data_IF_300145039438
#
_entry.id   IF_300145039438
#
_cell.length_a   1.000
_cell.length_b   1.000
_cell.length_c   1.000
_cell.angle_alpha   90.00
_cell.angle_beta   90.00
_cell.angle_gamma   90.00
#
_symmetry.space_group_name_H-M   'P 1'
#
loop_
_entity.id
_entity.type
_entity.pdbx_description
1 polymer ?
#
# COMPACT_ATOMS: atom_id res chain seq x y z
N UNK A 1 14.85 33.00 -10.10
CA UNK A 1 14.61 32.04 -10.31
C UNK A 1 15.01 32.53 -11.90
N UNK A 2 15.96 32.66 -12.25
CA UNK A 2 16.90 32.44 -14.07
C UNK A 2 16.41 31.35 -14.10
N UNK A 3 15.78 30.76 -15.37
CA UNK A 3 15.78 30.17 -16.10
C UNK A 3 16.62 28.62 -16.00
N UNK A 4 16.33 27.65 -14.79
CA UNK A 4 16.49 26.07 -15.05
C UNK A 4 16.54 25.55 -16.76
N UNK A 5 17.23 25.75 -17.67
CA UNK A 5 17.07 24.91 -19.01
C UNK A 5 15.85 23.84 -19.04
N UNK A 6 15.05 23.27 -19.58
CA UNK A 6 13.83 22.46 -19.10
C UNK A 6 14.76 21.28 -20.93
N UNK A 7 16.09 21.55 -21.61
CA UNK A 7 16.45 21.07 -22.99
C UNK A 7 17.97 20.98 -22.75
N UNK A 8 18.51 19.69 -23.33
CA UNK A 8 19.87 19.56 -23.23
C UNK A 8 20.55 20.72 -23.96
N UNK A 9 20.51 22.10 -24.51
CA UNK A 9 20.94 22.78 -24.90
C UNK A 9 22.50 23.54 -24.30
N UNK A 10 22.24 23.18 -22.77
CA UNK A 10 23.71 23.83 -22.46
C UNK A 10 24.45 22.84 -20.76
N UNK A 11 25.79 21.99 -21.33
CA UNK A 11 26.52 20.67 -20.84
C UNK A 11 26.71 21.34 -19.69
N UNK A 12 26.54 22.80 -19.19
CA UNK A 12 26.95 23.61 -17.79
C UNK A 12 25.60 22.98 -16.70
N UNK A 13 24.43 22.74 -16.68
CA UNK A 13 23.52 22.72 -16.18
C UNK A 13 22.25 21.27 -16.34
N UNK A 14 22.46 20.97 -15.26
CA UNK A 14 21.70 19.63 -15.44
C UNK A 14 20.12 19.86 -15.95
N UNK A 15 19.42 19.08 -16.80
CA UNK A 15 18.43 19.20 -17.29
C UNK A 15 17.12 18.77 -15.98
N UNK A 16 15.87 19.45 -16.51
CA UNK A 16 15.00 19.42 -15.32
C UNK A 16 14.48 17.84 -15.46
N UNK A 17 15.30 16.84 -16.44
CA UNK A 17 14.56 15.49 -16.16
C UNK A 17 15.85 15.02 -14.93
N UNK A 18 16.89 15.53 -15.48
CA UNK A 18 18.23 15.38 -14.00
C UNK A 18 17.86 15.41 -13.06
N UNK A 19 17.08 16.42 -12.82
CA UNK A 19 16.88 17.56 -11.64
C UNK A 19 15.56 16.40 -11.01
N UNK A 20 14.72 16.05 -11.85
CA UNK A 20 13.68 15.37 -11.12
C UNK A 20 14.03 13.89 -11.08
N UNK A 21 14.95 13.53 -11.87
CA UNK A 21 15.32 11.73 -11.61
C UNK A 21 16.05 12.09 -10.22
N UNK A 22 17.11 12.83 -10.00
CA UNK A 22 17.74 12.95 -8.71
C UNK A 22 17.08 13.35 -7.72
N UNK A 23 16.00 14.17 -7.82
CA UNK A 23 14.70 14.49 -6.21
C UNK A 23 14.03 13.08 -6.42
N UNK A 24 13.64 12.43 -7.09
CA UNK A 24 12.89 11.30 -6.64
C UNK A 24 13.81 10.06 -6.37
N UNK A 25 14.93 9.90 -6.68
CA UNK A 25 16.10 9.30 -5.91
C UNK A 25 16.18 9.23 -4.36
N UNK A 26 16.43 10.24 -4.06
CA UNK A 26 16.73 10.89 -3.13
C UNK A 26 15.39 10.96 -1.95
N UNK A 27 14.37 11.00 -2.51
CA UNK A 27 12.68 11.57 -1.94
C UNK A 27 13.09 9.26 -1.23
N UNK A 28 13.45 8.37 -2.30
CA UNK A 28 13.12 7.07 -2.06
C UNK A 28 14.37 6.52 -0.95
N UNK A 29 15.21 7.32 -0.88
CA UNK A 29 16.38 7.08 -0.06
C UNK A 29 15.82 7.02 1.56
N UNK A 30 16.41 5.62 2.39
CA UNK A 30 16.01 6.29 3.97
C UNK A 30 17.50 7.20 3.76
N UNK A 31 17.28 8.51 4.87
CA UNK A 31 18.72 8.73 5.49
C UNK A 31 18.81 8.31 6.44
N UNK A 32 20.06 7.34 6.84
CA UNK A 32 21.14 6.97 7.08
C UNK A 32 21.49 9.15 8.69
N UNK A 33 20.12 8.52 9.46
CA UNK A 33 20.32 9.17 11.02
C UNK A 33 21.09 8.18 11.78
N UNK A 34 22.10 9.39 11.96
CA UNK A 34 22.51 8.96 13.89
C UNK A 34 21.16 9.49 14.98
N UNK A 35 21.05 7.94 14.68
CA UNK A 35 19.79 8.07 15.76
C UNK A 35 20.29 8.67 17.02
N UNK A 36 20.03 9.59 17.40
CA UNK A 36 20.02 10.72 18.59
C UNK A 36 19.32 9.78 19.97
N UNK A 37 20.00 9.10 20.57
CA UNK A 37 19.93 7.79 22.04
C UNK A 37 18.49 8.99 22.58
N UNK A 38 18.11 9.59 22.58
CA UNK A 38 16.86 10.16 22.70
C UNK A 38 15.52 10.25 22.46
N UNK A 39 15.60 9.85 20.87
CA UNK A 39 14.62 10.27 20.33
C UNK A 39 13.96 8.95 19.65
N UNK A 40 12.59 8.94 19.69
CA UNK A 40 11.57 7.59 19.49
C UNK A 40 12.53 7.50 17.26
N UNK A 41 12.61 6.35 17.63
CA UNK A 41 13.26 5.71 16.40
C UNK A 41 11.72 5.81 15.04
N UNK A 42 10.87 5.67 16.21
CA UNK A 42 9.27 5.44 15.21
C UNK A 42 8.94 6.63 14.81
N UNK A 43 8.74 7.65 15.77
CA UNK A 43 8.82 9.45 15.03
C UNK A 43 9.84 10.15 14.47
N UNK A 44 10.70 9.35 14.06
CA UNK A 44 11.85 9.77 13.28
C UNK A 44 11.48 9.12 12.02
N UNK A 45 11.38 7.79 11.62
CA UNK A 45 10.90 7.31 10.32
C UNK A 45 9.45 7.93 9.92
N UNK A 46 8.19 8.19 10.91
CA UNK A 46 7.32 9.17 10.74
C UNK A 46 7.70 10.62 10.00
N UNK A 47 8.79 11.34 10.57
CA UNK A 47 8.88 12.34 9.92
C UNK A 47 9.70 12.44 8.96
N UNK A 48 10.26 11.31 8.23
CA UNK A 48 11.00 10.86 7.20
C UNK A 48 10.01 10.82 6.36
N UNK A 49 9.06 9.67 6.59
CA UNK A 49 7.54 9.46 5.63
C UNK A 49 6.83 10.66 4.99
N UNK A 50 6.57 11.33 5.95
CA UNK A 50 6.08 12.93 5.92
C UNK A 50 6.71 13.97 5.09
N UNK A 51 8.22 14.14 5.04
CA UNK A 51 8.86 14.40 4.31
C UNK A 51 8.95 14.22 2.94
N UNK A 52 9.14 12.76 2.78
CA UNK A 52 8.85 12.24 1.22
C UNK A 52 7.58 12.16 0.80
N UNK A 53 6.34 12.63 1.49
CA UNK A 53 5.40 13.04 0.66
C UNK A 53 5.21 14.21 0.72
N UNK A 54 5.72 15.19 1.36
CA UNK A 54 6.01 16.34 0.66
C UNK A 54 6.63 16.75 -0.49
N UNK A 55 7.25 15.62 -0.54
CA UNK A 55 8.04 15.94 -2.25
C UNK A 55 7.04 15.26 -3.43
N UNK A 56 6.17 14.43 -2.99
CA UNK A 56 5.27 13.78 -3.93
C UNK A 56 4.14 15.34 -4.31
N UNK A 57 4.02 16.05 -3.40
CA UNK A 57 3.06 16.86 -3.38
C UNK A 57 3.92 17.98 -4.12
N UNK A 58 4.97 18.48 -4.09
CA UNK A 58 5.65 19.27 -4.70
C UNK A 58 5.62 18.79 -6.45
N UNK A 59 5.89 17.55 -6.58
CA UNK A 59 6.02 16.95 -7.74
C UNK A 59 4.55 17.42 -9.03
N UNK A 60 3.51 17.55 -7.47
CA UNK A 60 1.94 18.06 -8.34
C UNK A 60 1.98 20.12 -8.11
N UNK A 61 3.00 20.56 -8.06
CA UNK A 61 2.53 22.12 -8.08
C UNK A 61 2.50 22.51 -9.87
N UNK A 62 1.37 23.15 -9.82
CA UNK A 62 1.13 23.77 -11.18
C UNK A 62 1.99 24.69 -11.49
N UNK A 63 2.89 25.09 -12.36
CA UNK A 63 4.01 26.05 -13.11
C UNK A 63 2.92 27.40 -12.69
N UNK A 64 3.47 28.29 -12.80
CA UNK A 64 2.82 29.82 -13.77
C UNK A 64 2.52 29.51 -14.71
N UNK A 65 1.43 29.99 -15.31
CA UNK A 65 1.16 30.05 -16.61
C UNK A 65 2.15 30.92 -17.60
N UNK A 66 3.15 31.52 -17.11
CA UNK A 66 4.33 32.24 -17.78
C UNK A 66 4.91 31.75 -18.29
N UNK A 67 5.16 30.68 -17.74
CA UNK A 67 6.40 29.33 -18.37
C UNK A 67 5.49 28.76 -20.05
N UNK A 68 7.18 28.65 -20.10
CA UNK A 68 6.52 28.05 -22.10
C UNK A 68 6.46 26.69 -21.32
N UNK A 69 5.48 26.10 -22.38
CA UNK A 69 5.07 24.50 -22.30
C UNK A 69 4.61 24.77 -20.87
N UNK A 70 4.22 25.38 -20.44
CA UNK A 70 3.66 24.61 -18.71
C UNK A 70 2.56 23.55 -18.87
N UNK A 71 1.77 23.50 -19.69
CA UNK A 71 0.80 22.21 -19.98
C UNK A 71 1.61 20.96 -19.90
N UNK A 72 2.84 21.01 -20.79
CA UNK A 72 3.52 19.66 -20.75
C UNK A 72 4.43 19.68 -19.79
N UNK A 73 4.89 20.50 -19.16
CA UNK A 73 5.85 20.31 -17.54
C UNK A 73 4.76 20.24 -16.97
N UNK A 74 3.55 20.64 -16.42
CA UNK A 74 2.27 20.09 -15.58
C UNK A 74 2.16 18.59 -15.66
N UNK A 75 1.60 18.29 -16.87
CA UNK A 75 1.68 16.66 -17.10
C UNK A 75 2.83 15.83 -16.77
N UNK A 76 3.92 16.30 -17.43
CA UNK A 76 5.33 15.50 -17.05
C UNK A 76 5.01 15.47 -15.54
N UNK A 77 4.90 17.07 -14.55
CA UNK A 77 5.24 16.83 -13.13
C UNK A 77 4.07 15.79 -12.51
N UNK A 78 3.27 15.62 -12.98
CA UNK A 78 1.92 14.93 -11.97
C UNK A 78 2.37 13.34 -12.32
N UNK A 79 2.82 13.34 -13.57
CA UNK A 79 2.88 11.63 -14.39
C UNK A 79 4.38 11.08 -13.56
N UNK A 80 5.29 12.37 -12.46
CA UNK A 80 6.49 11.84 -12.24
C UNK A 80 5.30 11.76 -10.71
N UNK A 81 4.88 12.23 -10.37
CA UNK A 81 4.58 12.13 -9.44
C UNK A 81 3.35 10.92 -9.09
N UNK A 82 2.72 10.56 -9.90
CA UNK A 82 2.26 8.85 -10.35
C UNK A 82 2.60 8.00 -10.35
N UNK A 83 4.11 8.30 -10.38
CA UNK A 83 5.16 6.93 -10.49
C UNK A 83 5.87 6.85 -9.21
N UNK A 84 5.65 8.54 -8.59
CA UNK A 84 6.48 8.18 -7.65
C UNK A 84 5.88 7.80 -5.99
N UNK A 85 5.97 6.14 -5.77
CA UNK A 85 4.67 5.93 -4.93
C UNK A 85 6.08 6.53 -3.80
N UNK A 86 5.20 6.80 -2.40
CA UNK A 86 5.30 6.08 -1.03
C UNK A 86 4.53 5.35 -0.32
N UNK A 87 5.51 4.10 -0.26
CA UNK A 87 4.79 2.83 0.50
C UNK A 87 4.43 2.71 1.53
N UNK A 88 4.99 4.39 2.70
CA UNK A 88 4.13 4.57 4.12
C UNK A 88 3.64 5.88 4.13
N UNK A 89 2.46 6.04 3.97
CA UNK A 89 1.29 7.38 4.17
C UNK A 89 1.32 7.64 5.35
N UNK A 90 1.65 8.80 6.03
CA UNK A 90 1.49 9.47 7.18
C UNK A 90 -0.04 9.77 7.47
N UNK A 91 -0.52 9.56 8.59
CA UNK A 91 -1.68 10.17 9.59
C UNK A 91 -1.78 11.06 8.65
N UNK A 92 -3.61 11.17 7.79
CA UNK A 92 -4.20 12.06 7.46
C UNK A 92 -3.70 11.96 6.35
N UNK A 93 -3.47 10.43 5.11
CA UNK A 93 -2.92 9.96 4.03
C UNK A 93 -4.38 10.76 3.02
N UNK A 94 -5.29 10.45 3.59
CA UNK A 94 -6.46 11.11 2.72
C UNK A 94 -6.62 12.23 2.45
N UNK A 95 -6.34 13.08 3.39
CA UNK A 95 -6.37 14.73 3.39
C UNK A 95 -5.03 15.17 2.33
N UNK A 96 -3.79 14.34 2.26
CA UNK A 96 -2.81 14.36 1.34
C UNK A 96 -3.22 13.74 -0.60
N UNK A 97 -3.66 13.14 -0.35
CA UNK A 97 -4.52 12.43 -1.64
C UNK A 97 -5.59 13.18 -1.95
N UNK A 98 -6.79 13.95 -1.03
CA UNK A 98 -7.16 14.96 -1.73
C UNK A 98 -6.75 16.29 -2.49
N UNK A 99 -6.11 16.65 -1.77
CA UNK A 99 -4.66 17.46 -2.48
C UNK A 99 -4.49 17.46 -3.55
N UNK A 100 -3.95 15.90 -3.98
CA UNK A 100 -3.69 15.38 -4.99
C UNK A 100 -4.57 15.55 -5.96
N UNK A 101 -5.87 15.06 -5.64
CA UNK A 101 -6.99 14.60 -6.56
C UNK A 101 -8.02 15.64 -7.32
N UNK A 102 -7.58 16.94 -7.19
CA UNK A 102 -7.72 17.93 -7.96
C UNK A 102 -6.80 18.30 -9.39
N UNK A 103 -5.56 18.39 -8.86
CA UNK A 103 -4.68 18.14 -9.77
C UNK A 103 -4.46 17.10 -11.11
N UNK A 104 -4.88 15.92 -10.22
CA UNK A 104 -5.29 14.42 -11.18
C UNK A 104 -6.59 14.78 -12.11
N UNK A 105 -8.01 15.18 -11.29
CA UNK A 105 -8.86 15.36 -11.89
C UNK A 105 -8.90 16.17 -13.36
N UNK A 106 -7.82 17.10 -13.41
CA UNK A 106 -7.96 18.09 -14.22
C UNK A 106 -7.20 17.80 -15.58
N UNK A 107 -6.34 16.51 -15.13
CA UNK A 107 -5.64 15.82 -16.22
C UNK A 107 -5.96 14.96 -16.84
N UNK A 108 -7.29 14.14 -16.29
CA UNK A 108 -8.54 13.05 -16.44
C UNK A 108 -8.98 13.66 -17.67
N UNK A 109 -9.24 14.83 -17.82
CA UNK A 109 -10.38 15.59 -18.28
C UNK A 109 -9.30 16.19 -19.80
N UNK A 110 -8.17 15.84 -19.98
CA UNK A 110 -7.35 15.69 -21.46
C UNK A 110 -7.12 14.04 -21.66
N UNK A 111 -7.60 13.50 -21.97
CA UNK A 111 -8.16 12.09 -22.72
C UNK A 111 -7.37 11.85 -23.89
N UNK A 112 -6.94 13.09 -25.07
CA UNK A 112 -6.16 12.55 -25.84
C UNK A 112 -4.44 12.04 -25.91
N UNK A 113 -4.13 12.06 -24.56
CA UNK A 113 -2.48 12.08 -24.87
C UNK A 113 -1.57 11.08 -23.52
N UNK A 114 -2.62 10.01 -23.25
CA UNK A 114 -2.00 9.60 -22.34
C UNK A 114 -1.53 8.15 -22.33
N UNK A 115 -0.38 7.56 -22.32
CA UNK A 115 -0.21 6.10 -22.45
C UNK A 115 -0.92 5.34 -21.47
N UNK A 116 -0.92 3.89 -21.77
CA UNK A 116 -1.91 2.68 -20.71
C UNK A 116 -1.43 3.12 -19.47
N UNK A 117 -0.16 2.98 -19.15
CA UNK A 117 0.55 2.92 -18.18
C UNK A 117 0.49 3.86 -17.03
N UNK A 118 -0.23 5.63 -17.90
CA UNK A 118 -0.78 6.75 -16.87
C UNK A 118 -2.13 6.26 -16.48
N UNK A 119 -3.12 5.83 -17.07
CA UNK A 119 -4.53 5.70 -16.73
C UNK A 119 -4.82 4.71 -15.82
N UNK A 120 -3.67 3.37 -15.98
CA UNK A 120 -3.59 2.58 -14.43
C UNK A 120 -3.70 3.41 -13.46
N UNK A 121 -1.95 4.14 -13.56
CA UNK A 121 -1.46 5.02 -12.17
C UNK A 121 -3.12 5.85 -11.59
N UNK A 122 -3.79 6.43 -12.45
CA UNK A 122 -4.28 7.24 -11.58
C UNK A 122 -6.07 6.55 -11.19
N UNK A 123 -6.25 5.65 -11.86
CA UNK A 123 -6.76 4.74 -11.46
C UNK A 123 -6.56 4.20 -10.10
N UNK A 124 -4.91 3.58 -10.26
CA UNK A 124 -4.31 3.14 -8.75
C UNK A 124 -4.66 4.25 -7.73
N UNK A 125 -4.21 5.39 -7.72
CA UNK A 125 -4.07 6.57 -7.32
C UNK A 125 -6.23 6.60 -6.40
N UNK A 126 -6.65 6.77 -7.29
CA UNK A 126 -8.24 6.75 -6.96
C UNK A 126 -8.34 5.95 -6.23
N UNK A 127 -8.18 4.42 -6.31
CA UNK A 127 -8.52 3.37 -5.16
C UNK A 127 -8.00 3.66 -4.00
N UNK A 128 -6.61 4.16 -3.76
CA UNK A 128 -6.30 4.44 -2.84
C UNK A 128 -6.64 5.34 -2.20
N UNK A 129 -7.12 6.75 -3.06
CA UNK A 129 -7.60 7.65 -2.23
C UNK A 129 -9.07 7.30 -1.54
N UNK A 130 -10.37 6.39 -2.59
CA UNK A 130 -11.41 5.66 -1.15
C UNK A 130 -11.00 5.11 -0.40
N UNK A 131 -9.36 4.03 -0.46
CA UNK A 131 -9.71 2.81 0.83
C UNK A 131 -9.23 3.80 1.94
N UNK A 132 -8.39 5.00 1.93
CA UNK A 132 -7.78 5.79 2.86
C UNK A 132 -9.03 6.79 3.44
N UNK A 133 -9.80 7.29 2.19
CA UNK A 133 -11.49 7.95 2.94
C UNK A 133 -12.09 6.65 3.91
N UNK A 134 -12.40 5.71 3.28
CA UNK A 134 -12.67 4.35 4.41
C UNK A 134 -12.23 4.75 5.72
N UNK A 135 -10.86 4.40 5.78
CA UNK A 135 -9.90 4.14 6.92
C UNK A 135 -10.09 5.77 7.74
N UNK A 136 -10.51 6.75 7.45
CA UNK A 136 -10.34 8.65 8.17
C UNK A 136 -12.12 8.12 8.45
N UNK A 137 -13.06 7.74 7.69
CA UNK A 137 -14.21 7.71 8.31
C UNK A 137 -14.59 6.72 9.64
N UNK A 138 -13.42 5.81 9.43
CA UNK A 138 -13.65 4.33 10.28
C UNK A 138 -12.97 5.14 11.82
N UNK A 139 -11.77 5.71 11.26
CA UNK A 139 -11.02 6.21 12.45
C UNK A 139 -11.54 7.43 13.18
N UNK A 140 -12.39 8.10 12.45
CA UNK A 140 -13.59 9.04 13.33
C UNK A 140 -14.54 8.46 13.88
N UNK A 141 -14.99 7.47 13.48
CA UNK A 141 -15.85 6.77 14.58
C UNK A 141 -15.76 6.07 15.48
N UNK A 142 -14.32 5.75 15.47
CA UNK A 142 -13.68 4.87 16.70
C UNK A 142 -13.20 5.67 17.83
N UNK A 143 -12.50 6.95 17.22
CA UNK A 143 -12.38 8.02 17.92
C UNK A 143 -13.87 8.54 18.94
N UNK A 144 -15.06 8.88 18.26
CA UNK A 144 -16.24 9.19 18.76
C UNK A 144 -16.58 7.98 19.67
N UNK A 145 -16.49 6.94 19.60
CA UNK A 145 -16.72 5.15 20.52
C UNK A 145 -16.22 5.66 21.61
N UNK A 146 -15.06 5.43 21.60
CA UNK A 146 -13.61 5.68 22.50
C UNK A 146 -13.90 6.95 23.79
N UNK A 147 -14.43 7.71 22.64
CA UNK A 147 -14.83 9.10 24.35
C UNK A 147 -15.73 9.12 24.61
N UNK A 148 -17.09 8.19 23.63
CA UNK A 148 -18.30 8.22 24.89
C UNK A 148 -18.04 6.71 25.79
N UNK A 149 -16.84 6.14 25.42
CA UNK A 149 -16.89 4.73 26.39
C UNK A 149 -16.46 5.22 27.51
N UNK A 150 -15.97 6.47 27.86
CA UNK A 150 -15.20 6.99 29.29
C UNK A 150 -16.53 7.74 29.54
N UNK A 151 -17.47 7.58 28.83
CA UNK A 151 -18.32 8.60 30.36
C UNK A 151 -19.48 7.73 30.18
N UNK A 152 -20.40 7.54 31.39
CA UNK A 152 -21.07 6.70 32.30
C UNK A 152 -22.52 6.54 31.09
N UNK A 153 -23.08 5.44 30.77
CA UNK A 153 -23.96 5.55 30.24
C UNK A 153 -25.04 6.12 29.68
N UNK A 154 -25.33 6.21 31.71
CA UNK A 154 -26.35 7.16 32.30
C UNK A 154 -26.61 9.33 31.54
N UNK A 155 -24.58 8.88 31.36
CA UNK A 155 -24.18 10.39 31.45
C UNK A 155 -24.40 10.82 29.65
N UNK A 156 -24.00 10.14 28.85
CA UNK A 156 -23.74 9.92 27.67
C UNK A 156 -25.08 10.72 27.36
N UNK A 157 -25.24 11.71 26.70
CA UNK A 157 -26.12 12.69 26.14
C UNK A 157 -26.75 11.85 24.50
N UNK A 158 -27.97 12.34 24.13
CA UNK A 158 -28.63 11.79 23.01
C UNK A 158 -27.58 12.68 21.71
N UNK A 159 -27.22 13.26 21.93
CA UNK A 159 -26.55 14.55 20.74
C UNK A 159 -25.11 13.19 20.92
N UNK A 160 -24.37 12.75 21.72
CA UNK A 160 -23.59 12.20 21.57
C UNK A 160 -23.63 10.62 21.15
N UNK A 161 -24.97 10.08 21.52
CA UNK A 161 -25.08 8.92 20.71
C UNK A 161 -25.69 9.13 19.08
N UNK A 162 -26.41 10.01 19.00
CA UNK A 162 -26.60 10.13 17.73
C UNK A 162 -25.47 10.51 17.04
N UNK A 163 -24.30 10.72 17.12
CA UNK A 163 -22.73 11.18 16.68
C UNK A 163 -22.33 10.31 15.86
N UNK A 164 -22.27 8.74 17.24
CA UNK A 164 -22.04 8.03 17.15
C UNK A 164 -22.81 6.75 15.89
N UNK A 165 -23.73 7.03 16.05
CA UNK A 165 -24.47 6.00 15.48
C UNK A 165 -24.49 6.45 13.55
N UNK A 166 -24.60 8.18 13.35
CA UNK A 166 -23.75 8.54 11.99
C UNK A 166 -22.67 8.55 11.58
N UNK A 167 -21.65 8.08 12.61
CA UNK A 167 -20.57 8.15 11.74
C UNK A 167 -20.55 6.87 11.21
N UNK A 168 -21.09 5.82 11.96
CA UNK A 168 -21.07 4.81 11.94
C UNK A 168 -21.28 4.09 10.53
N UNK A 169 -22.98 4.66 10.50
CA UNK A 169 -23.58 4.73 8.78
C UNK A 169 -22.50 5.07 7.68
N UNK A 170 -21.93 6.38 7.83
CA UNK A 170 -20.99 6.94 7.28
C UNK A 170 -20.28 6.20 6.63
N UNK A 171 -19.30 5.51 7.76
CA UNK A 171 -18.30 4.52 8.00
C UNK A 171 -18.57 3.14 6.61
N UNK A 172 -20.01 2.61 7.51
CA UNK A 172 -20.23 1.53 6.31
C UNK A 172 -20.64 2.00 4.86
N UNK A 173 -21.49 3.09 4.59
CA UNK A 173 -21.73 3.64 3.65
C UNK A 173 -20.95 3.54 2.57
N UNK A 174 -19.40 4.22 2.86
CA UNK A 174 -18.16 4.35 2.33
C UNK A 174 -17.53 3.16 1.51
N UNK A 175 -17.64 2.90 2.74
CA UNK A 175 -16.63 1.15 2.73
C UNK A 175 -17.63 0.48 2.06
N UNK A 176 -18.70 0.19 1.85
CA UNK A 176 -19.72 -0.42 0.91
C UNK A 176 -19.48 0.22 -0.53
N UNK A 177 -19.43 1.08 -0.49
CA UNK A 177 -19.21 1.51 -2.26
C UNK A 177 -17.62 1.30 -2.40
N UNK A 178 -16.90 1.10 -1.88
CA UNK A 178 -15.97 0.45 -2.33
C UNK A 178 -15.63 -1.07 -2.57
N UNK A 179 -16.23 -1.77 -1.64
CA UNK A 179 -16.67 -3.03 -1.50
C UNK A 179 -16.96 -4.16 -2.64
N UNK A 180 -18.35 -3.10 -3.15
CA UNK A 180 -19.49 -3.38 -3.65
C UNK A 180 -19.04 -3.21 -5.87
N UNK A 181 -17.82 -2.80 -5.92
CA UNK A 181 -17.58 -1.97 -7.14
C UNK A 181 -17.39 -3.81 -8.25
N UNK A 182 -18.59 -3.76 -9.12
CA UNK A 182 -18.62 -4.85 -9.87
C UNK A 182 -17.60 -4.48 -10.68
N UNK A 183 -17.52 -3.01 -11.53
CA UNK A 183 -17.24 -3.10 -13.54
C UNK A 183 -15.81 -2.93 -13.00
N UNK A 184 -15.32 -2.27 -11.63
CA UNK A 184 -13.91 -1.86 -11.44
C UNK A 184 -13.34 -2.10 -10.18
N UNK A 185 -13.12 -3.14 -9.83
CA UNK A 185 -13.04 -3.84 -8.36
C UNK A 185 -11.07 -3.31 -7.65
N UNK A 186 -11.12 -2.82 -6.39
CA UNK A 186 -10.33 -2.34 -6.30
C UNK A 186 -9.04 -2.76 -6.35
N UNK A 187 -8.08 -2.08 -6.74
CA UNK A 187 -6.25 -2.24 -7.15
C UNK A 187 -6.41 -3.78 -7.94
N UNK A 188 -7.25 -3.81 -8.72
CA UNK A 188 -7.42 -5.02 -10.17
C UNK A 188 -6.94 -4.19 -11.33
N UNK A 189 -5.75 -4.80 -12.06
CA UNK A 189 -5.17 -4.37 -12.82
C UNK A 189 -5.31 -4.71 -14.38
N UNK A 190 -5.74 -4.18 -15.35
CA UNK A 190 -6.20 -4.82 -16.77
C UNK A 190 -5.09 -5.19 -17.61
N UNK A 191 -3.88 -4.58 -16.92
CA UNK A 191 -2.92 -5.21 -18.04
C UNK A 191 -2.29 -6.50 -17.79
N UNK A 192 -2.39 -7.24 -18.81
CA UNK A 192 -1.51 -8.32 -19.12
C UNK A 192 0.06 -8.30 -19.67
N UNK A 193 0.79 -8.98 -18.65
CA UNK A 193 1.75 -9.27 -19.16
C UNK A 193 2.18 -10.49 -20.11
N UNK A 194 1.93 -10.43 -21.63
CA UNK A 194 2.30 -11.40 -22.15
C UNK A 194 3.73 -11.51 -22.33
N UNK A 195 4.32 -12.50 -21.66
CA UNK A 195 5.72 -13.11 -22.20
C UNK A 195 5.99 -13.72 -23.22
N UNK A 196 6.69 -13.24 -24.29
CA UNK A 196 6.83 -13.90 -25.59
C UNK A 196 7.97 -14.61 -25.27
N UNK A 197 8.81 -14.88 -24.27
CA UNK A 197 9.96 -15.22 -23.92
C UNK A 197 9.70 -17.02 -23.62
N UNK A 198 10.16 -17.94 -24.06
CA UNK A 198 10.53 -19.25 -23.93
C UNK A 198 11.47 -19.86 -22.64
N UNK A 199 11.76 -18.44 -21.85
CA UNK A 199 12.67 -19.30 -20.75
C UNK A 199 12.33 -18.91 -19.76
N UNK A 200 12.46 -19.65 -18.32
CA UNK A 200 11.98 -19.53 -17.41
C UNK A 200 12.04 -18.30 -16.55
N UNK A 201 10.85 -17.76 -16.11
CA UNK A 201 10.39 -16.38 -15.61
C UNK A 201 10.65 -16.07 -14.13
N UNK A 202 11.19 -15.32 -13.44
CA UNK A 202 11.26 -15.04 -12.22
C UNK A 202 10.43 -13.99 -11.68
N UNK A 203 9.98 -14.26 -10.20
CA UNK A 203 9.54 -12.98 -10.02
C UNK A 203 10.24 -12.51 -8.64
N UNK A 204 10.11 -11.57 -8.46
CA UNK A 204 10.90 -10.96 -7.41
C UNK A 204 10.44 -9.65 -6.85
N UNK A 205 9.80 -9.99 -5.49
CA UNK A 205 9.75 -8.93 -4.24
C UNK A 205 10.53 -8.31 -3.38
N UNK A 206 10.99 -6.99 -3.39
CA UNK A 206 12.18 -6.58 -2.23
C UNK A 206 11.63 -5.25 -1.53
N UNK A 207 11.45 -5.76 -0.22
CA UNK A 207 10.92 -4.71 0.97
C UNK A 207 12.04 -4.34 1.32
N UNK A 208 11.95 -3.25 2.36
CA UNK A 208 12.64 -2.60 3.41
C UNK A 208 11.55 -2.30 4.57
N UNK A 209 11.86 -3.29 5.54
CA UNK A 209 10.59 -3.27 7.15
C UNK A 209 11.63 -2.58 8.30
N UNK A 210 10.65 -2.25 8.91
CA UNK A 210 11.03 -2.75 10.52
C UNK A 210 10.14 -3.49 11.06
N UNK A 211 10.41 -4.08 12.39
CA UNK A 211 9.93 -5.15 12.93
C UNK A 211 9.18 -4.32 14.14
N UNK A 212 7.68 -4.45 14.58
CA UNK A 212 6.88 -3.91 15.15
C UNK A 212 6.41 -4.62 16.15
N UNK A 213 6.66 -4.83 17.41
CA UNK A 213 5.76 -5.50 18.42
C UNK A 213 4.33 -5.41 18.75
N UNK A 214 3.72 -6.34 19.25
CA UNK A 214 1.97 -5.69 19.10
C UNK A 214 1.67 -4.49 20.54
N UNK A 215 3.17 -4.15 20.97
CA UNK A 215 2.93 -2.51 21.98
C UNK A 215 3.41 -1.44 20.77
N UNK A 216 3.61 -1.82 19.58
CA UNK A 216 3.62 -0.59 19.03
C UNK A 216 5.22 0.42 19.39
N UNK A 217 6.22 -0.73 19.87
CA UNK A 217 6.93 -0.64 19.83
C UNK A 217 7.81 -1.50 18.84
N UNK A 218 9.12 -0.96 18.56
CA UNK A 218 9.98 -1.20 17.37
C UNK A 218 11.08 -2.26 18.11
N UNK A 219 10.99 -3.11 17.58
CA UNK A 219 11.93 -4.52 18.11
C UNK A 219 13.29 -4.62 17.10
N UNK A 220 14.41 -4.36 17.78
CA UNK A 220 15.77 -4.37 16.89
C UNK A 220 16.12 -5.77 16.31
N UNK A 221 16.31 -5.67 14.61
CA UNK A 221 17.15 -6.72 14.44
C UNK A 221 18.06 -6.59 14.88
N UNK A 222 18.58 -8.56 14.95
CA UNK A 222 19.86 -9.05 14.48
C UNK A 222 19.50 -10.40 14.02
N UNK A 223 20.83 -11.04 14.09
CA UNK A 223 21.09 -12.01 12.97
C UNK A 223 20.43 -13.48 13.33
N UNK A 224 20.16 -13.48 14.36
CA UNK A 224 19.54 -14.31 15.27
C UNK A 224 17.54 -14.17 15.03
N UNK A 225 17.20 -12.74 14.96
CA UNK A 225 15.77 -12.08 14.15
C UNK A 225 15.68 -12.54 13.02
N UNK A 226 16.56 -12.21 12.52
CA UNK A 226 16.37 -11.94 10.59
C UNK A 226 16.35 -13.36 10.41
N UNK A 227 17.08 -14.63 11.18
CA UNK A 227 16.98 -16.19 10.51
C UNK A 227 16.08 -16.62 11.10
N UNK A 228 15.13 -16.31 12.22
CA UNK A 228 13.87 -16.36 12.44
C UNK A 228 12.79 -16.33 11.69
N UNK A 229 13.01 -14.79 11.09
CA UNK A 229 12.02 -14.31 10.46
C UNK A 229 11.66 -15.08 9.13
N UNK A 230 13.10 -15.06 8.29
CA UNK A 230 13.66 -15.85 7.09
C UNK A 230 12.88 -17.33 7.10
N UNK A 231 13.13 -18.04 8.63
CA UNK A 231 12.11 -19.44 8.97
C UNK A 231 10.76 -18.95 8.48
N UNK A 232 10.12 -18.28 9.21
CA UNK A 232 8.63 -18.16 9.29
C UNK A 232 8.07 -17.63 8.25
N UNK A 233 8.98 -17.12 7.37
CA UNK A 233 8.22 -16.61 5.76
C UNK A 233 8.10 -17.89 4.98
N UNK A 234 9.28 -18.84 5.14
CA UNK A 234 9.57 -20.17 4.57
C UNK A 234 8.18 -20.94 4.54
N UNK A 235 7.84 -20.65 6.06
CA UNK A 235 6.96 -21.45 6.55
C UNK A 235 5.61 -21.11 6.11
N UNK A 236 5.25 -20.17 5.76
CA UNK A 236 3.81 -19.53 5.11
C UNK A 236 3.62 -20.50 3.36
N UNK A 237 4.78 -20.90 3.48
CA UNK A 237 4.58 -22.38 1.82
C UNK A 237 4.62 -23.45 2.42
N UNK A 238 3.88 -24.66 1.72
CA UNK A 238 4.30 -25.79 1.96
C UNK A 238 5.66 -26.38 1.77
N UNK A 239 6.35 -27.22 1.97
CA UNK A 239 7.35 -27.71 1.28
C UNK A 239 7.43 -28.23 -0.62
N UNK A 240 6.12 -28.59 -0.75
CA UNK A 240 6.02 -28.43 -2.45
C UNK A 240 6.37 -27.67 -3.10
N UNK A 241 5.36 -26.00 -2.70
CA UNK A 241 5.73 -24.87 -2.88
C UNK A 241 6.76 -24.37 -2.99
N UNK A 242 7.78 -24.84 -2.13
CA UNK A 242 9.09 -24.36 -1.57
C UNK A 242 10.11 -24.90 -2.80
N UNK A 243 9.92 -25.89 -2.98
CA UNK A 243 10.76 -27.04 -3.89
C UNK A 243 10.10 -26.48 -5.68
N UNK A 244 8.69 -26.77 -5.74
CA UNK A 244 8.18 -26.45 -7.27
C UNK A 244 8.59 -25.30 -7.98
N UNK A 245 8.19 -23.86 -6.74
CA UNK A 245 8.22 -22.89 -7.14
C UNK A 245 10.23 -22.38 -6.97
N UNK A 246 10.82 -22.73 -6.83
CA UNK A 246 11.61 -22.52 -6.00
C UNK A 246 12.40 -21.06 -5.16
N UNK A 247 11.30 -21.39 -4.29
CA UNK A 247 10.83 -19.90 -3.52
C UNK A 247 12.25 -19.71 -3.13
N UNK A 248 12.78 -18.58 -2.67
CA UNK A 248 14.20 -18.23 -2.06
C UNK A 248 13.64 -16.84 -1.04
N UNK A 249 14.05 -17.56 -0.08
CA UNK A 249 13.84 -15.78 1.27
C UNK A 249 15.11 -15.38 1.53
N UNK A 250 15.54 -14.32 1.12
CA UNK A 250 16.49 -13.51 2.02
C UNK A 250 16.43 -12.51 3.14
N UNK A 251 16.45 -12.41 4.60
CA UNK A 251 16.46 -11.41 5.20
C UNK A 251 17.35 -10.66 6.20
N UNK A 252 17.94 -9.08 5.44
CA UNK A 252 19.49 -9.06 6.27
C UNK A 252 18.89 -7.71 7.11
N UNK A 253 19.96 -7.36 7.98
CA UNK A 253 19.68 -5.94 8.63
C UNK A 253 20.29 -4.68 7.41
N UNK A 254 19.81 -4.07 7.09
CA UNK A 254 19.70 -3.15 6.45
C UNK A 254 21.05 -2.61 6.50
N UNK A 255 21.68 -2.17 5.83
CA UNK A 255 23.01 -1.57 5.88
C UNK A 255 23.03 0.49 6.08
N UNK A 256 21.91 0.90 5.41
CA UNK A 256 21.55 2.21 5.42
C UNK A 256 20.99 2.33 6.59
N UNK A 257 20.49 1.42 7.94
CA UNK A 257 19.30 1.79 8.92
C UNK A 257 19.92 0.22 9.66
N UNK A 258 20.45 0.81 11.17
CA UNK A 258 20.48 -0.82 11.96
C UNK A 258 18.60 -1.18 12.23
N UNK A 259 17.84 -0.33 12.03
CA UNK A 259 16.74 -0.86 13.03
C UNK A 259 15.33 -1.25 11.88
N UNK A 260 16.37 -1.08 10.47
CA UNK A 260 15.66 -1.80 8.71
C UNK A 260 16.04 -2.59 8.53
N UNK A 261 15.37 -3.88 7.99
CA UNK A 261 15.61 -5.03 7.70
C UNK A 261 15.28 -4.96 5.92
N UNK A 262 15.76 -5.48 5.12
CA UNK A 262 16.16 -5.94 3.87
C UNK A 262 15.48 -7.57 3.34
N UNK A 263 14.02 -7.44 2.93
CA UNK A 263 13.65 -8.68 3.11
C UNK A 263 13.28 -8.67 1.23
N UNK A 264 13.79 -9.95 0.50
CA UNK A 264 14.38 -10.53 -0.83
C UNK A 264 13.15 -11.58 -1.04
N UNK A 265 12.10 -11.91 -1.68
CA UNK A 265 11.23 -13.29 -1.82
C UNK A 265 11.65 -13.30 -3.37
N UNK A 266 12.01 -14.31 -3.50
CA UNK A 266 11.99 -14.45 -5.30
C UNK A 266 11.22 -16.26 -5.27
N UNK A 267 10.67 -16.29 -6.82
CA UNK A 267 10.11 -17.23 -7.01
C UNK A 267 10.15 -17.89 -8.85
N UNK A 268 9.89 -18.88 -9.05
CA UNK A 268 9.47 -19.37 -10.80
C UNK A 268 8.02 -18.71 -10.51
N UNK A 269 7.92 -18.18 -11.74
CA UNK A 269 6.46 -17.57 -12.11
C UNK A 269 5.83 -18.77 -12.83
N UNK A 270 4.39 -18.44 -12.72
CA UNK A 270 3.10 -19.07 -13.13
C UNK A 270 1.98 -18.67 -13.21
N UNK A 271 1.54 -19.40 -14.59
CA UNK A 271 0.19 -19.02 -15.03
C UNK A 271 -0.47 -18.29 -14.04
N UNK A 272 -1.00 -17.22 -13.85
CA UNK A 272 -1.85 -16.37 -12.59
C UNK A 272 -0.95 -15.22 -12.12
N UNK A 273 0.85 -15.58 -11.89
CA UNK A 273 1.60 -14.58 -11.28
C UNK A 273 1.67 -13.24 -12.08
N UNK A 274 0.64 -12.79 -12.70
CA UNK A 274 0.54 -11.49 -13.38
C UNK A 274 0.85 -11.84 -15.09
N UNK A 275 0.84 -13.12 -15.44
CA UNK A 275 1.51 -13.86 -16.47
C UNK A 275 -0.34 -14.74 -16.67
N UNK A 276 -0.98 -13.89 -18.31
CA UNK A 276 -2.08 -14.70 -18.70
C UNK A 276 -3.35 -14.51 -17.74
N UNK A 277 -4.49 -15.23 -18.20
CA UNK A 277 -6.06 -14.64 -17.39
C UNK A 277 -5.65 -14.42 -15.98
N UNK A 278 -5.79 -13.11 -15.44
CA UNK A 278 -5.58 -12.95 -13.84
C UNK A 278 -7.15 -13.49 -13.12
N UNK A 279 -7.00 -14.36 -13.08
CA UNK A 279 -8.69 -15.25 -11.92
C UNK A 279 -8.82 -14.69 -10.59
N UNK A 280 -7.64 -14.57 -9.78
CA UNK A 280 -7.51 -14.31 -8.50
C UNK A 280 -7.50 -13.14 -7.98
N UNK A 281 -6.44 -12.47 -9.26
CA UNK A 281 -5.92 -11.08 -8.77
C UNK A 281 -5.40 -10.79 -7.02
N UNK A 282 -4.39 -11.83 -6.52
CA UNK A 282 -4.41 -11.87 -5.24
C UNK A 282 -2.86 -11.55 -4.85
N UNK A 283 -2.24 -11.47 -5.72
CA UNK A 283 -0.50 -11.26 -6.04
C UNK A 283 0.43 -12.37 -6.20
N UNK A 284 -0.42 -13.43 -6.16
CA UNK A 284 0.03 -14.89 -6.38
C UNK A 284 1.46 -15.11 -4.65
N UNK A 285 2.23 -15.82 -4.83
CA UNK A 285 2.94 -16.54 -3.67
C UNK A 285 3.82 -15.62 -2.90
N UNK A 286 4.68 -14.65 -3.69
CA UNK A 286 5.06 -13.36 -2.51
C UNK A 286 4.29 -12.17 -1.90
N UNK A 287 3.29 -12.17 -2.69
CA UNK A 287 2.08 -11.49 -2.05
C UNK A 287 1.12 -12.67 -0.80
N UNK A 288 1.40 -13.43 -0.74
CA UNK A 288 0.46 -14.31 0.27
C UNK A 288 1.76 -14.79 0.98
N UNK A 289 2.82 -14.80 1.13
CA UNK A 289 4.11 -14.97 1.97
C UNK A 289 4.25 -13.47 2.57
N UNK A 290 4.74 -12.52 2.10
CA UNK A 290 4.54 -10.76 2.24
C UNK A 290 3.49 -10.89 3.68
N UNK A 291 2.04 -10.96 3.22
CA UNK A 291 1.20 -10.93 3.53
C UNK A 291 1.21 -11.42 5.58
N UNK A 292 1.38 -12.01 5.13
CA UNK A 292 1.23 -13.12 6.60
C UNK A 292 2.67 -12.22 7.83
N UNK A 293 3.77 -11.41 7.51
CA UNK A 293 4.42 -11.07 7.74
C UNK A 293 4.19 -9.57 8.15
N UNK A 294 3.31 -9.11 7.18
CA UNK A 294 2.57 -7.56 7.43
C UNK A 294 1.35 -7.45 8.47
N UNK A 295 0.56 -8.56 8.07
CA UNK A 295 -0.46 -8.78 9.85
C UNK A 295 -0.33 -9.42 10.86
N UNK A 296 1.57 -9.43 11.00
CA UNK A 296 2.21 -10.48 12.26
C UNK A 296 1.53 -11.43 12.68
N UNK A 297 1.29 -12.78 11.29
CA UNK A 297 0.69 -13.81 11.60
C UNK A 297 1.38 -15.18 10.63
N UNK A 298 2.72 -14.62 10.80
CA UNK A 298 3.95 -15.47 10.79
C UNK A 298 3.74 -16.77 11.84
N UNK A 299 3.66 -17.85 11.29
CA UNK A 299 3.72 -19.21 12.02
C UNK A 299 5.46 -19.14 12.41
N UNK A 300 5.45 -19.76 13.67
CA UNK A 300 6.61 -19.88 14.56
C UNK A 300 7.44 -18.77 14.18
N UNK A 301 7.11 -17.67 14.35
CA UNK A 301 7.67 -16.37 14.42
C UNK A 301 7.37 -15.72 16.08
N UNK A 302 7.78 -14.48 16.25
CA UNK A 302 6.58 -13.86 17.59
C UNK A 302 5.23 -13.17 17.54
N UNK A 303 4.45 -13.78 18.48
CA UNK A 303 3.15 -13.58 17.79
C UNK A 303 2.87 -11.96 17.80
N UNK A 304 2.24 -11.39 16.61
CA UNK A 304 1.62 -10.06 16.85
C UNK A 304 2.90 -9.26 16.04
N UNK A 305 3.80 -9.80 16.19
CA UNK A 305 5.15 -8.66 15.33
C UNK A 305 4.63 -8.42 14.34
N UNK A 306 4.58 -7.38 13.47
CA UNK A 306 4.42 -6.70 11.81
C UNK A 306 5.44 -6.54 11.20
N UNK A 307 5.48 -6.50 10.09
CA UNK A 307 6.51 -5.73 9.41
C UNK A 307 5.89 -4.20 8.87
N UNK A 308 6.59 -3.28 9.38
CA UNK A 308 6.10 -1.82 9.11
C UNK A 308 6.73 -1.64 7.78
N UNK A 309 5.92 -1.16 6.42
CA UNK A 309 6.87 -1.46 5.66
C UNK A 309 7.08 0.55 5.23
N UNK A 310 8.52 0.89 5.09
CA UNK A 310 9.25 1.40 4.28
C UNK A 310 9.46 1.83 2.92
N UNK A 311 9.52 0.51 2.11
CA UNK A 311 9.68 0.23 0.77
C UNK A 311 9.07 -0.72 0.30
N UNK A 312 8.66 -0.77 -0.80
CA UNK A 312 8.28 -2.11 -1.34
C UNK A 312 8.12 -1.99 -2.69
N UNK A 313 8.92 -2.98 -3.74
CA UNK A 313 9.15 -2.63 -4.82
C UNK A 313 8.79 -4.79 -5.81
N UNK A 314 7.95 -4.71 -7.20
CA UNK A 314 8.34 -6.10 -7.41
C UNK A 314 8.77 -6.12 -8.93
N UNK A 315 9.36 -7.14 -9.20
CA UNK A 315 9.83 -7.15 -10.70
C UNK A 315 9.95 -8.81 -11.18
N UNK A 316 9.85 -9.01 -12.29
CA UNK A 316 9.79 -9.76 -13.32
C UNK A 316 11.45 -10.01 -13.32
N UNK A 317 12.30 -11.44 -13.07
CA UNK A 317 13.44 -11.46 -13.06
C UNK A 317 14.22 -13.02 -13.90
N UNK A 318 15.11 -12.58 -14.83
CA UNK A 318 15.50 -13.80 -15.31
C UNK A 318 16.09 -14.60 -14.32
N UNK A 319 16.69 -15.61 -14.80
CA UNK A 319 17.29 -17.21 -14.36
C UNK A 319 18.90 -16.32 -13.37
N UNK A 320 19.29 -15.35 -14.21
CA UNK A 320 20.53 -15.29 -13.46
C UNK A 320 20.29 -13.93 -12.23
N UNK A 321 19.12 -13.35 -12.31
CA UNK A 321 18.82 -12.41 -11.39
C UNK A 321 19.19 -10.84 -12.02
N UNK A 322 18.86 -11.18 -13.04
CA UNK A 322 18.88 -9.49 -13.91
C UNK A 322 17.28 -9.28 -13.96
N UNK A 323 16.93 -8.22 -13.12
CA UNK A 323 15.83 -7.39 -13.15
C UNK A 323 15.10 -6.75 -14.38
N UNK A 324 14.28 -7.23 -14.84
CA UNK A 324 13.58 -7.22 -16.06
C UNK A 324 12.74 -6.05 -16.33
N UNK A 325 11.09 -6.54 -15.98
CA UNK A 325 9.85 -5.44 -15.95
C UNK A 325 9.52 -5.90 -14.43
N UNK A 326 8.80 -4.32 -14.29
CA UNK A 326 8.13 -4.33 -12.67
C UNK A 326 6.76 -5.43 -12.91
N UNK A 327 6.56 -5.91 -11.63
CA UNK A 327 5.76 -6.93 -11.43
C UNK A 327 4.59 -6.87 -10.71
N UNK A 328 4.39 -5.53 -10.86
CA UNK A 328 3.03 -4.78 -10.09
C UNK A 328 1.91 -5.33 -9.68
N UNK A 329 1.50 -6.26 -10.05
CA UNK A 329 0.85 -7.28 -10.27
C UNK A 329 0.77 -7.98 -8.31
N UNK A 330 1.82 -7.99 -8.13
CA UNK A 330 2.09 -8.40 -6.80
C UNK A 330 1.94 -7.69 -5.64
N UNK A 331 2.45 -6.03 -5.70
CA UNK A 331 2.14 -5.48 -5.01
C UNK A 331 1.08 -4.93 -4.39
N UNK A 332 0.07 -4.89 -6.06
CA UNK A 332 -1.66 -4.74 -6.59
C UNK A 332 -2.37 -6.04 -5.13
N UNK A 333 -1.49 -6.68 -5.43
CA UNK A 333 -2.36 -7.98 -4.76
C UNK A 333 -1.54 -8.36 -3.35
N UNK A 334 -0.94 -7.80 -2.55
CA UNK A 334 -0.48 -8.02 -1.68
C UNK A 334 -1.04 -6.50 -0.65
N UNK A 335 -1.20 -5.28 -1.34
CA UNK A 335 -2.60 -4.49 -0.95
C UNK A 335 -3.35 -5.22 -0.62
N UNK A 336 -4.23 -5.63 -2.15
CA UNK A 336 -5.70 -6.29 -1.64
C UNK A 336 -5.74 -7.38 -0.37
N UNK A 337 -4.75 -7.89 -0.37
CA UNK A 337 -4.55 -9.27 1.09
C UNK A 337 -4.67 -8.34 2.16
N UNK A 338 -3.91 -7.29 2.38
CA UNK A 338 -4.04 -6.30 3.95
C UNK A 338 -5.00 -6.19 4.14
N UNK A 339 -5.72 -5.12 2.90
CA UNK A 339 -6.78 -3.71 3.15
C UNK A 339 -7.95 -4.41 2.97
N UNK A 340 -8.60 -5.53 1.63
CA UNK A 340 -9.67 -5.78 2.11
C UNK A 340 -10.59 -6.57 2.88
N UNK A 341 -9.66 -7.51 3.99
CA UNK A 341 -9.90 -7.97 4.84
C UNK A 341 -10.05 -6.79 5.71
N UNK A 342 -9.13 -6.19 6.14
CA UNK A 342 -9.20 -5.42 6.95
C UNK A 342 -10.54 -4.65 7.14
N UNK A 343 -10.66 -3.86 5.95
CA UNK A 343 -11.87 -2.75 5.38
C UNK A 343 -13.61 -3.95 6.24
N UNK A 344 -13.14 -4.97 5.63
CA UNK A 344 -14.45 -6.01 5.88
C UNK A 344 -14.65 -6.09 7.49
N UNK A 345 -13.62 -6.72 7.83
CA UNK A 345 -13.73 -6.86 9.51
C UNK A 345 -13.74 -5.50 10.45
N UNK A 346 -13.19 -4.20 9.86
CA UNK A 346 -13.70 -2.93 10.56
C UNK A 346 -15.18 -2.73 10.43
N UNK A 347 -15.86 -3.32 8.64
CA UNK A 347 -17.27 -3.39 8.66
C UNK A 347 -17.83 -3.58 10.06
N UNK A 348 -17.46 -5.29 10.47
CA UNK A 348 -18.40 -5.83 10.78
C UNK A 348 -18.58 -5.53 12.58
N UNK A 349 -16.86 -4.86 12.96
CA UNK A 349 -16.94 -4.44 14.28
C UNK A 349 -18.01 -2.91 14.06
N UNK A 350 -17.84 -2.37 13.36
CA UNK A 350 -18.64 -1.32 12.88
C UNK A 350 -20.22 -1.31 12.88
N UNK A 351 -20.41 -2.61 12.37
CA UNK A 351 -22.40 -3.05 11.98
C UNK A 351 -22.86 -3.90 13.69
N UNK A 352 -21.44 -4.56 14.59
CA UNK A 352 -21.77 -5.03 16.13
C UNK A 352 -22.10 -3.52 16.67
N UNK A 353 -21.81 -2.50 16.71
CA UNK A 353 -21.68 -1.30 17.67
C UNK A 353 -22.97 -0.49 17.25
N UNK A 354 -23.55 -0.91 15.97
CA UNK A 354 -25.10 -0.26 15.00
C UNK A 354 -26.17 -0.91 16.30
N UNK A 355 -25.69 -2.75 16.08
CA UNK A 355 -26.76 -3.49 16.21
C UNK A 355 -27.21 -3.14 17.86
N UNK A 356 -25.94 -2.98 18.63
CA UNK A 356 -25.91 -2.77 20.11
C UNK A 356 -26.49 -1.68 20.31
N UNK A 357 -26.45 -0.52 19.91
CA UNK A 357 -27.27 0.83 20.05
C UNK A 357 -28.77 0.76 19.09
N UNK A 358 -29.16 -0.18 18.95
CA UNK A 358 -30.42 -0.87 18.43
C UNK A 358 -30.91 0.35 17.27
N UNK A 359 -30.20 0.07 16.06
CA UNK A 359 -29.75 0.56 15.33
C UNK A 359 -29.28 0.02 13.77
N UNK A 360 -29.89 -1.39 13.81
CA UNK A 360 -29.19 -2.52 13.13
C UNK A 360 -29.31 -1.73 11.33
N UNK A 361 -27.76 -2.24 10.97
CA UNK A 361 -27.45 -2.08 9.38
C UNK A 361 -28.55 -2.73 8.67
N UNK A 362 -28.90 -2.00 7.64
CA UNK A 362 -29.91 -2.90 7.04
C UNK A 362 -29.40 -4.33 5.58
N UNK A 363 -28.01 -3.80 5.52
CA UNK A 363 -27.19 -4.68 4.67
C UNK A 363 -26.13 -5.64 5.94
N UNK A 364 -25.76 -5.87 6.88
CA UNK A 364 -25.31 -6.68 7.38
C UNK A 364 -25.10 -7.93 7.40
N UNK A 365 -25.68 -9.16 6.55
CA UNK A 365 -25.21 -10.40 5.92
C UNK A 365 -24.73 -10.49 4.79
N UNK A 366 -24.96 -8.97 3.71
CA UNK A 366 -24.10 -8.76 2.75
C UNK A 366 -22.27 -8.86 2.53
N UNK A 367 -21.93 -8.68 4.02
CA UNK A 367 -20.24 -8.82 4.49
C UNK A 367 -19.99 -10.25 4.01
N UNK A 368 -21.04 -11.21 4.76
CA UNK A 368 -20.67 -12.47 4.38
C UNK A 368 -21.01 -12.80 3.19
N UNK A 369 -21.72 -12.42 2.27
CA UNK A 369 -22.03 -12.94 1.20
C UNK A 369 -20.81 -12.15 0.25
N UNK A 370 -20.41 -11.20 0.66
CA UNK A 370 -19.29 -11.08 -0.49
C UNK A 370 -17.80 -11.42 -0.36
N UNK A 371 -17.83 -12.16 1.26
CA UNK A 371 -16.30 -12.44 1.50
C UNK A 371 -16.76 -14.59 0.98
N UNK A 372 -18.09 -14.79 1.32
CA UNK A 372 -18.03 -15.97 0.71
C UNK A 372 -18.62 -16.08 -0.71
N UNK A 373 -18.85 -15.75 -1.68
CA UNK A 373 -18.84 -15.13 -3.00
C UNK A 373 -17.72 -15.61 -3.74
N UNK A 374 -18.01 -16.66 -4.49
CA UNK A 374 -16.95 -17.03 -5.80
C UNK A 374 -16.73 -15.71 -7.00
N UNK A 375 -17.30 -15.20 -7.34
CA UNK A 375 -17.37 -14.12 -8.02
C UNK A 375 -16.57 -12.87 -7.71
N UNK A 376 -16.17 -12.68 -6.43
CA UNK A 376 -15.43 -11.88 -5.84
C UNK A 376 -14.15 -12.31 -5.73
N UNK A 377 -13.62 -13.92 -5.28
CA UNK A 377 -12.58 -14.30 -4.88
C UNK A 377 -11.97 -13.83 -3.25
N UNK A 378 -12.85 -12.70 -2.48
CA UNK A 378 -12.57 -12.43 -1.62
C UNK A 378 -11.99 -13.06 -0.54
N UNK A 379 -12.65 -14.73 -0.20
CA UNK A 379 -11.93 -15.61 0.80
C UNK A 379 -10.40 -15.67 0.50
N UNK A 380 -10.02 -15.61 -0.83
CA UNK A 380 -8.60 -15.84 -1.20
C UNK A 380 -7.54 -14.89 -0.43
N UNK A 381 -8.12 -13.94 -0.02
CA UNK A 381 -7.43 -12.81 0.95
C UNK A 381 -7.54 -12.66 1.90
N UNK A 382 -8.44 -13.45 2.74
CA UNK A 382 -8.26 -13.83 3.89
C UNK A 382 -6.98 -14.82 4.77
N UNK A 383 -6.90 -14.37 5.65
CA UNK A 383 -5.88 -15.31 6.25
C UNK A 383 -6.70 -16.21 6.76
N UNK A 384 -5.95 -17.61 7.25
CA UNK A 384 -7.13 -18.75 8.23
C UNK A 384 -7.46 -18.08 9.48
N UNK A 385 -6.42 -17.01 10.25
CA UNK A 385 -7.09 -16.44 11.77
C UNK A 385 -7.72 -15.18 11.53
N UNK A 386 -7.70 -14.72 10.36
CA UNK A 386 -8.98 -13.70 9.91
C UNK A 386 -10.40 -14.19 9.73
N UNK A 387 -10.54 -15.56 8.96
CA UNK A 387 -11.61 -16.38 8.70
C UNK A 387 -12.23 -17.27 10.00
N UNK A 388 -11.35 -16.88 11.37
CA UNK A 388 -12.15 -18.39 12.33
C UNK A 388 -12.35 -16.68 13.23
#
# INVERSE_FOLDING_TARGET
MEYLPFSQGDDSKGSFEEIIERLLSRSRETKAGKFDETSDVVEQHRLQSLQKALVVQWLCFTPPSTITDVKDISAKLLMRALIHRVPAMPIGAHELLSFLAEPLKQLSETPDTFEDYVSENLKEFQDWSEYYSCDATYRNWLKIELANAEVSPDELSVEEKQRAIMAAKETLDLSFLLLLRERNPWLISRVEHISESMEPLFLELHATAMLRLPSGESMCPDATVCAALMSALYSSATEEVVSERQLTVNVAISSKDSYSIEVILRCLAVEGDGIGPHILNDGGLLSAVMAAGFKGELARFQAGVTLEISRLDAWFSSKDGSLEGPATYIVQGLCRRCCIPEVILRCMQVSVSLMESGNPFESHDQLIELVSSSETGFINLFSQQQLQ
#
